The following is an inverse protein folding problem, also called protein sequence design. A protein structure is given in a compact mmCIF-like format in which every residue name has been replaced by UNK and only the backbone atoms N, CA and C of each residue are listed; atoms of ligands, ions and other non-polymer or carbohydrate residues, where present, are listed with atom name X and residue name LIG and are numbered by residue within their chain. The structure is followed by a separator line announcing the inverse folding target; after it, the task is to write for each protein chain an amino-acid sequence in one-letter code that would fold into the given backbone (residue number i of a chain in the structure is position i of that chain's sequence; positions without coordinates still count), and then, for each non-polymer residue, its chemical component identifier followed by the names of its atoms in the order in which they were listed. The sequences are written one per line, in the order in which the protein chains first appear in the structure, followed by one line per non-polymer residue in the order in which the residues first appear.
data_IF_149020659938
#
_entry.id   IF_149020659938
#
_cell.length_a   1.000
_cell.length_b   1.000
_cell.length_c   1.000
_cell.angle_alpha   90.00
_cell.angle_beta   90.00
_cell.angle_gamma   90.00
#
_symmetry.space_group_name_H-M   'P 1'
#
loop_
_entity.id
_entity.type
_entity.pdbx_description
1 polymer ?
#
# COMPACT_ATOMS: atom_id res chain seq x y z
N UNK A 1 -43.44 -71.06 -37.18
CA UNK A 1 -42.74 -69.77 -37.62
C UNK A 1 -42.48 -68.75 -36.55
N UNK A 2 -41.11 -68.56 -36.06
CA UNK A 2 -40.72 -68.39 -34.81
C UNK A 2 -40.41 -66.96 -35.31
N UNK A 3 -41.28 -65.66 -34.79
CA UNK A 3 -40.51 -64.70 -35.30
C UNK A 3 -39.73 -63.95 -34.14
N UNK A 4 -37.96 -63.49 -34.58
CA UNK A 4 -37.10 -63.03 -34.24
C UNK A 4 -37.06 -61.37 -33.83
N UNK A 5 -37.60 -61.30 -32.49
CA UNK A 5 -37.69 -59.76 -31.60
C UNK A 5 -36.43 -59.20 -32.33
N UNK A 6 -36.38 -58.18 -32.99
CA UNK A 6 -35.27 -57.36 -33.52
C UNK A 6 -34.80 -56.18 -32.45
N UNK A 7 -33.82 -56.32 -31.42
CA UNK A 7 -33.47 -55.38 -30.15
C UNK A 7 -32.65 -55.07 -30.56
N UNK A 8 -32.61 -53.67 -31.66
CA UNK A 8 -32.08 -52.60 -32.12
C UNK A 8 -32.38 -51.26 -31.96
N UNK A 9 -33.69 -51.14 -31.33
CA UNK A 9 -34.50 -49.82 -31.29
C UNK A 9 -35.01 -49.60 -30.20
N UNK A 10 -33.81 -49.59 -28.85
CA UNK A 10 -34.78 -48.80 -27.73
C UNK A 10 -34.36 -47.51 -27.74
N UNK A 11 -34.84 -46.53 -27.61
CA UNK A 11 -34.36 -45.15 -27.61
C UNK A 11 -33.13 -45.14 -25.84
N UNK A 12 -32.17 -44.58 -26.05
CA UNK A 12 -31.30 -43.96 -24.88
C UNK A 12 -32.50 -43.35 -24.28
N UNK A 13 -32.37 -43.69 -22.39
CA UNK A 13 -33.12 -43.01 -21.45
C UNK A 13 -32.76 -41.97 -21.84
N UNK A 14 -33.15 -40.49 -21.50
CA UNK A 14 -32.81 -39.46 -21.77
C UNK A 14 -31.18 -39.19 -20.36
N UNK A 15 -30.11 -38.37 -20.43
CA UNK A 15 -29.33 -37.93 -19.96
C UNK A 15 -30.10 -36.95 -18.12
N UNK A 16 -30.92 -37.79 -17.27
CA UNK A 16 -31.30 -36.87 -15.86
C UNK A 16 -30.75 -35.82 -15.95
N UNK A 17 -31.61 -34.42 -16.09
CA UNK A 17 -31.49 -32.86 -16.08
C UNK A 17 -31.47 -32.28 -15.22
N UNK A 18 -30.09 -33.28 -14.48
CA UNK A 18 -29.67 -31.80 -13.43
C UNK A 18 -28.90 -30.52 -14.11
N UNK A 19 -29.79 -30.02 -13.65
CA UNK A 19 -29.20 -28.53 -14.07
C UNK A 19 -27.71 -28.31 -13.69
N UNK A 20 -26.69 -28.59 -14.71
CA UNK A 20 -24.89 -28.21 -14.66
C UNK A 20 -25.40 -26.62 -13.71
N UNK A 21 -25.73 -26.15 -12.78
CA UNK A 21 -26.13 -24.95 -12.16
C UNK A 21 -24.06 -24.85 -11.88
N UNK A 22 -23.57 -24.07 -13.60
CA UNK A 22 -22.48 -23.50 -13.05
C UNK A 22 -21.96 -22.47 -12.15
N UNK A 23 -21.47 -23.31 -10.94
CA UNK A 23 -21.10 -22.40 -9.84
C UNK A 23 -20.34 -21.25 -10.42
N UNK A 24 -21.02 -20.28 -10.76
CA UNK A 24 -20.16 -19.26 -10.92
C UNK A 24 -19.71 -18.56 -9.76
N UNK A 25 -18.50 -18.35 -9.55
CA UNK A 25 -17.41 -18.56 -8.62
C UNK A 25 -17.53 -17.44 -7.60
N UNK A 26 -18.19 -17.98 -6.57
CA UNK A 26 -17.65 -16.99 -5.00
C UNK A 26 -16.72 -16.75 -4.63
N UNK A 27 -15.80 -16.59 -5.68
CA UNK A 27 -14.16 -15.79 -5.38
C UNK A 27 -14.42 -14.72 -5.42
N UNK A 28 -15.18 -14.15 -6.48
CA UNK A 28 -15.10 -12.97 -6.91
C UNK A 28 -15.77 -11.80 -6.04
N UNK A 29 -16.57 -12.25 -5.41
CA UNK A 29 -17.74 -11.70 -4.50
C UNK A 29 -16.84 -11.31 -3.37
N UNK A 30 -16.12 -12.31 -2.94
CA UNK A 30 -15.30 -12.25 -1.60
C UNK A 30 -13.73 -11.35 -1.59
N UNK A 31 -13.26 -11.51 -3.19
CA UNK A 31 -11.79 -10.55 -3.44
C UNK A 31 -12.87 -8.72 -3.49
N UNK A 32 -13.98 -8.73 -3.87
CA UNK A 32 -14.48 -7.47 -4.31
C UNK A 32 -15.00 -6.64 -2.74
N UNK A 33 -15.55 -7.55 -1.90
CA UNK A 33 -15.41 -7.29 -0.44
C UNK A 33 -14.39 -6.96 0.43
N UNK A 34 -13.15 -7.79 0.47
CA UNK A 34 -11.98 -7.51 0.71
C UNK A 34 -11.04 -6.53 0.25
N UNK A 35 -11.18 -6.17 -0.62
CA UNK A 35 -11.08 -4.48 -1.29
C UNK A 35 -11.85 -3.13 -0.96
N UNK A 36 -12.88 -3.81 -0.85
CA UNK A 36 -14.31 -2.50 -0.62
C UNK A 36 -13.96 -2.42 1.39
N UNK A 37 -13.91 -3.36 1.85
CA UNK A 37 -13.31 -2.85 3.18
C UNK A 37 -11.92 -1.85 3.30
N UNK A 38 -11.26 -2.58 2.77
CA UNK A 38 -9.91 -1.82 2.84
C UNK A 38 -9.79 -0.49 2.54
N UNK A 39 -10.44 -0.32 0.99
CA UNK A 39 -10.70 0.99 0.46
C UNK A 39 -11.52 1.87 1.31
N UNK A 40 -12.37 1.46 2.27
CA UNK A 40 -13.14 1.99 3.55
C UNK A 40 -12.40 2.55 4.04
N UNK A 41 -11.46 1.73 4.85
CA UNK A 41 -10.78 2.30 6.34
C UNK A 41 -9.73 2.77 5.59
N UNK A 42 -9.12 2.87 4.63
CA UNK A 42 -8.01 3.86 4.16
C UNK A 42 -8.71 5.40 3.69
N UNK A 43 -10.10 5.64 3.10
CA UNK A 43 -10.78 7.06 3.09
C UNK A 43 -10.55 7.02 4.05
N UNK A 44 -11.23 6.54 5.42
CA UNK A 44 -11.34 7.13 6.93
C UNK A 44 -10.10 7.40 7.51
N UNK A 45 -9.21 7.04 7.16
CA UNK A 45 -7.89 7.17 8.05
C UNK A 45 -7.57 8.34 6.98
N UNK A 46 -7.07 8.43 5.80
CA UNK A 46 -5.87 9.26 4.87
C UNK A 46 -6.73 9.93 4.53
N UNK A 47 -8.33 10.19 4.40
CA UNK A 47 -8.64 10.92 3.06
C UNK A 47 -9.76 11.56 4.40
N UNK A 48 -9.91 13.25 4.04
CA UNK A 48 -11.04 13.92 4.37
C UNK A 48 -11.64 15.12 2.87
N UNK A 49 -12.56 14.69 2.93
CA UNK A 49 -13.30 15.22 1.99
C UNK A 49 -12.52 14.42 0.48
N UNK A 50 -11.42 15.27 -0.25
CA UNK A 50 -11.02 15.08 -1.58
C UNK A 50 -9.64 15.02 -1.26
N UNK A 51 -9.20 15.56 -0.30
CA UNK A 51 -7.06 15.65 0.42
C UNK A 51 -7.10 14.64 1.03
N UNK A 52 -6.22 14.46 0.65
CA UNK A 52 -5.14 13.26 1.22
C UNK A 52 -4.01 13.73 2.64
N UNK A 53 -4.54 13.10 3.40
CA UNK A 53 -3.73 13.20 4.99
C UNK A 53 -2.25 12.75 4.85
N UNK A 54 -1.52 13.56 4.05
CA UNK A 54 -0.48 13.18 3.61
C UNK A 54 0.41 13.27 5.05
N UNK A 55 0.44 13.70 6.13
CA UNK A 55 1.77 13.49 7.27
C UNK A 55 1.39 12.00 7.92
N UNK A 56 0.09 11.43 7.87
CA UNK A 56 -0.52 10.42 8.19
C UNK A 56 -0.32 9.63 7.29
N UNK A 57 -0.02 9.41 6.01
CA UNK A 57 -0.11 8.70 5.36
C UNK A 57 1.65 8.58 5.04
N UNK A 58 2.57 9.85 5.23
CA UNK A 58 3.71 9.18 5.27
C UNK A 58 4.78 8.67 6.82
N UNK A 59 3.64 8.78 7.43
CA UNK A 59 4.01 8.26 8.68
C UNK A 59 3.98 6.83 8.31
N UNK A 60 2.78 6.12 7.90
CA UNK A 60 3.34 4.68 7.94
C UNK A 60 4.68 4.37 7.76
N UNK A 61 4.88 3.11 8.58
CA UNK A 61 5.97 2.03 9.09
C UNK A 61 6.38 1.39 7.79
N UNK A 62 7.87 1.58 7.20
CA UNK A 62 8.28 0.63 6.30
C UNK A 62 7.47 -0.75 6.49
N UNK A 63 7.76 -1.63 7.45
CA UNK A 63 7.44 -2.75 7.35
C UNK A 63 6.29 -3.15 6.84
N UNK A 64 5.49 -2.11 6.67
CA UNK A 64 3.83 -1.98 5.86
C UNK A 64 4.11 -1.48 4.93
N UNK A 65 4.90 -0.92 4.28
CA UNK A 65 4.71 -0.67 2.60
C UNK A 65 5.19 -1.97 1.85
N UNK A 66 4.61 -1.76 0.88
CA UNK A 66 5.15 -2.72 -0.48
C UNK A 66 5.92 -3.57 -0.59
N UNK A 67 7.32 -3.00 -0.35
CA UNK A 67 8.75 -3.29 -0.29
C UNK A 67 8.95 -4.58 1.35
N UNK A 68 8.27 -3.62 2.26
CA UNK A 68 8.26 -4.36 3.79
C UNK A 68 7.21 -5.57 3.76
N UNK A 69 6.43 -5.61 2.76
CA UNK A 69 5.37 -6.26 2.88
C UNK A 69 5.75 -7.39 1.86
N UNK A 70 6.26 -7.48 0.93
CA UNK A 70 7.28 -8.19 0.37
C UNK A 70 8.12 -9.12 0.66
N UNK A 71 8.69 -8.46 1.48
CA UNK A 71 10.05 -9.27 2.44
C UNK A 71 9.05 -9.71 3.51
N UNK A 72 8.24 -9.72 4.23
CA UNK A 72 7.17 -10.34 4.85
C UNK A 72 6.73 -11.24 4.93
N UNK A 73 5.93 -11.47 3.67
CA UNK A 73 4.65 -12.11 3.32
C UNK A 73 4.78 -12.68 2.06
N UNK A 74 5.89 -12.20 1.24
CA UNK A 74 6.42 -12.66 0.16
C UNK A 74 6.06 -12.09 -1.22
N UNK A 75 7.11 -12.45 -2.37
CA UNK A 75 6.05 -11.30 -3.55
C UNK A 75 4.85 -11.79 -4.52
N UNK A 76 4.99 -13.10 -4.38
CA UNK A 76 3.85 -13.45 -4.86
C UNK A 76 2.21 -13.26 -3.95
N UNK A 77 2.47 -12.92 -2.78
CA UNK A 77 1.41 -12.20 -1.55
C UNK A 77 0.97 -10.98 -1.86
N UNK A 78 2.23 -10.05 -2.30
CA UNK A 78 1.72 -8.71 -2.26
C UNK A 78 1.61 -8.12 -3.91
N UNK A 79 1.90 -9.28 -4.63
CA UNK A 79 1.27 -9.60 -6.45
C UNK A 79 -0.03 -10.02 -6.17
N UNK A 80 -0.96 -10.82 -5.76
CA UNK A 80 -2.24 -11.06 -5.39
C UNK A 80 -2.66 -9.95 -5.18
N UNK A 81 -2.10 -9.22 -3.76
CA UNK A 81 -2.70 -8.04 -3.49
C UNK A 81 -3.23 -7.09 -4.36
N UNK A 82 -1.83 -6.54 -4.79
CA UNK A 82 -1.76 -5.26 -6.03
C UNK A 82 -3.19 -5.60 -7.25
N UNK A 83 -2.74 -6.78 -7.17
CA UNK A 83 -3.73 -7.40 -8.55
C UNK A 83 -4.95 -7.59 -8.15
N UNK A 84 -5.48 -7.74 -7.20
CA UNK A 84 -6.71 -7.40 -6.59
C UNK A 84 -7.77 -5.97 -6.84
N UNK A 85 -6.15 -4.94 -6.25
CA UNK A 85 -6.81 -3.53 -5.92
C UNK A 85 -7.04 -3.04 -7.35
N UNK A 86 -6.10 -3.38 -8.39
CA UNK A 86 -6.35 -3.07 -10.03
C UNK A 86 -7.18 -3.29 -10.59
N UNK A 87 -7.78 -4.81 -10.52
CA UNK A 87 -8.78 -5.44 -10.79
C UNK A 87 -10.35 -5.01 -10.57
N UNK A 88 -10.12 -4.81 -9.17
CA UNK A 88 -11.42 -3.95 -8.81
C UNK A 88 -11.81 -2.79 -9.56
N UNK A 89 -10.42 -2.21 -9.30
CA UNK A 89 -10.34 -0.66 -10.15
C UNK A 89 -10.61 -0.65 -11.14
N UNK A 90 -10.34 -1.54 -12.16
CA UNK A 90 -11.00 -1.90 -13.35
C UNK A 90 -12.39 -2.03 -13.53
N UNK A 91 -12.98 -3.29 -12.83
CA UNK A 91 -14.20 -3.49 -12.64
C UNK A 91 -15.10 -2.35 -12.17
N UNK A 92 -14.79 -1.20 -11.54
CA UNK A 92 -15.60 -0.20 -10.99
C UNK A 92 -15.47 0.84 -12.33
N UNK A 93 -14.34 0.95 -13.27
CA UNK A 93 -14.64 1.69 -14.26
C UNK A 93 -15.85 1.27 -15.54
N UNK A 94 -16.40 2.38 -15.99
CA UNK A 94 -17.51 1.90 -16.50
C UNK A 94 -16.93 2.05 -18.52
N UNK A 95 -15.99 0.94 -18.59
CA UNK A 95 -15.45 0.98 -19.63
C UNK A 95 -15.81 -0.01 -20.51
N UNK A 96 -16.13 -0.02 -22.35
CA UNK A 96 -16.07 -0.91 -23.13
C UNK A 96 -15.18 -2.21 -23.00
N UNK A 97 -15.67 -3.35 -23.33
CA UNK A 97 -14.73 -4.91 -23.14
C UNK A 97 -13.04 -4.19 -24.38
N UNK A 98 -13.22 -3.45 -25.36
CA UNK A 98 -12.30 -3.78 -25.86
C UNK A 98 -11.36 -2.31 -25.57
N UNK A 99 -12.01 -1.55 -24.68
CA UNK A 99 -10.79 -0.67 -23.65
C UNK A 99 -10.25 -1.31 -22.57
N UNK A 100 -10.46 -2.52 -21.83
CA UNK A 100 -10.41 -2.92 -20.60
C UNK A 100 -9.48 -3.40 -21.21
N UNK A 101 -8.23 -3.72 -20.08
CA UNK A 101 -6.79 -4.37 -20.20
C UNK A 101 -7.18 -5.90 -20.29
N UNK A 102 -6.52 -6.65 -20.56
CA UNK A 102 -6.59 -7.74 -20.53
C UNK A 102 -5.82 -8.38 -19.17
N UNK A 103 -6.16 -9.50 -18.52
CA UNK A 103 -5.73 -9.96 -17.26
C UNK A 103 -4.32 -9.89 -16.80
N UNK A 104 -3.39 -10.29 -18.39
CA UNK A 104 -1.76 -10.27 -18.34
C UNK A 104 -1.66 -9.06 -18.44
N UNK A 105 -2.13 -7.78 -18.71
CA UNK A 105 -1.38 -6.93 -18.45
C UNK A 105 -1.71 -6.15 -17.69
N UNK A 106 -2.89 -5.84 -16.64
CA UNK A 106 -3.38 -6.28 -15.49
C UNK A 106 -1.92 -6.22 -14.37
N UNK A 107 -1.75 -7.96 -15.01
CA UNK A 107 -0.76 -8.57 -13.55
C UNK A 107 0.78 -7.78 -13.77
N UNK A 108 1.13 -7.61 -15.10
CA UNK A 108 2.50 -6.77 -15.61
C UNK A 108 2.32 -5.71 -14.87
N UNK A 109 1.09 -4.64 -15.04
CA UNK A 109 1.36 -3.54 -14.34
C UNK A 109 1.65 -3.09 -12.87
N UNK A 110 1.12 -4.59 -12.18
CA UNK A 110 0.91 -5.48 -10.67
C UNK A 110 2.92 -5.21 -10.22
N UNK A 111 3.16 -5.95 -11.06
CA UNK A 111 4.86 -6.31 -10.98
C UNK A 111 5.78 -4.90 -11.11
N UNK A 112 5.01 -3.91 -11.89
CA UNK A 112 6.01 -2.93 -12.53
C UNK A 112 5.55 -1.76 -10.94
N UNK A 113 4.58 -1.72 -10.62
CA UNK A 113 4.79 -1.09 -9.35
C UNK A 113 5.23 -1.97 -8.16
N UNK A 114 4.83 -2.86 -8.06
CA UNK A 114 5.88 -3.62 -7.01
C UNK A 114 7.73 -3.37 -6.75
N UNK A 115 8.31 -3.23 -8.59
CA UNK A 115 9.50 -2.92 -8.86
C UNK A 115 9.61 -1.58 -8.03
N UNK A 116 9.19 -0.72 -9.35
CA UNK A 116 8.86 0.77 -8.45
C UNK A 116 8.29 1.64 -7.44
N UNK A 117 7.78 0.70 -6.16
CA UNK A 117 7.46 0.86 -5.21
C UNK A 117 8.94 0.63 -4.21
N UNK A 118 9.79 0.15 -4.70
CA UNK A 118 11.02 0.14 -4.08
C UNK A 118 11.97 1.15 -4.03
N UNK A 119 11.59 2.26 -4.53
CA UNK A 119 12.06 3.37 -5.11
C UNK A 119 12.02 4.36 -4.00
N UNK A 120 10.77 4.51 -3.53
CA UNK A 120 10.17 5.58 -3.05
C UNK A 120 9.17 4.75 -1.64
N UNK A 121 9.41 3.44 -1.22
CA UNK A 121 8.87 2.43 0.02
C UNK A 121 6.75 3.10 -0.33
N UNK A 122 6.65 2.96 -1.41
CA UNK A 122 5.19 2.96 -1.62
C UNK A 122 4.22 1.71 -0.73
N UNK A 123 3.25 2.42 -0.06
CA UNK A 123 2.47 1.58 0.42
C UNK A 123 1.12 1.01 -0.11
N UNK A 124 0.53 0.13 0.50
CA UNK A 124 -1.02 -0.22 -0.35
C UNK A 124 -1.95 0.66 -0.50
N UNK A 125 -2.07 1.91 1.15
CA UNK A 125 -2.91 2.94 1.24
C UNK A 125 -2.67 3.67 0.04
N UNK A 126 -1.42 4.11 -0.45
CA UNK A 126 -0.85 4.63 -1.03
C UNK A 126 -1.81 4.57 -2.86
N UNK A 127 -1.42 3.12 -3.00
CA UNK A 127 -2.07 2.79 -4.08
C UNK A 127 -3.94 2.86 -4.21
N UNK A 128 -4.55 2.52 -3.34
CA UNK A 128 -6.02 2.50 -2.90
C UNK A 128 -6.33 3.84 -2.90
N UNK A 129 -5.79 5.08 -2.29
CA UNK A 129 -5.89 6.38 -2.64
C UNK A 129 -5.92 6.86 -3.88
N UNK A 130 -4.68 6.58 -4.56
CA UNK A 130 -4.59 6.75 -5.99
C UNK A 130 -5.87 6.53 -6.65
N UNK A 131 -6.15 4.97 -6.45
CA UNK A 131 -7.01 4.06 -7.50
C UNK A 131 -8.17 5.25 -7.15
N UNK A 132 -8.37 5.49 -6.08
CA UNK A 132 -9.77 6.30 -6.03
C UNK A 132 -10.00 7.44 -6.08
N UNK A 133 -9.25 8.11 -5.93
CA UNK A 133 -8.69 9.51 -6.47
C UNK A 133 -8.97 9.22 -8.30
N UNK A 134 -8.23 8.42 -9.21
CA UNK A 134 -8.10 8.41 -10.56
C UNK A 134 -9.48 7.80 -10.83
N UNK A 135 -10.44 7.54 -10.12
CA UNK A 135 -12.14 7.14 -10.58
C UNK A 135 -12.86 7.94 -10.45
N UNK A 136 -12.49 8.82 -9.12
CA UNK A 136 -13.03 10.43 -8.92
C UNK A 136 -12.75 11.39 -10.34
N UNK A 137 -11.65 11.07 -11.03
CA UNK A 137 -11.61 12.02 -11.91
C UNK A 137 -10.54 13.29 -11.54
N UNK A 138 -10.08 13.31 -10.66
CA UNK A 138 -8.84 13.83 -9.89
C UNK A 138 -7.61 14.73 -11.03
N UNK A 139 -7.14 13.15 -11.82
CA UNK A 139 -6.16 13.45 -12.82
C UNK A 139 -6.72 13.15 -14.05
N UNK A 140 -7.78 13.43 -14.23
CA UNK A 140 -9.13 13.46 -16.16
C UNK A 140 -9.44 12.61 -16.28
N UNK A 141 -9.66 12.01 -17.34
CA UNK A 141 -10.83 11.06 -17.78
C UNK A 141 -10.19 10.11 -18.25
N UNK A 142 -10.08 9.10 -17.55
CA UNK A 142 -9.27 7.88 -17.93
C UNK A 142 -10.47 6.90 -19.11
N UNK A 143 -10.40 7.30 -20.77
CA UNK A 143 -10.71 7.05 -21.33
C UNK A 143 -10.48 5.57 -22.19
N UNK A 144 -9.68 5.19 -21.95
CA UNK A 144 -9.22 3.47 -21.93
C UNK A 144 -7.89 2.85 -20.94
N UNK A 145 -8.10 1.90 -20.71
CA UNK A 145 -6.73 0.98 -19.65
C UNK A 145 -6.30 -0.02 -20.95
N UNK A 146 -7.01 -0.17 -21.97
CA UNK A 146 -6.08 -0.92 -23.00
C UNK A 146 -4.31 -0.92 -22.69
N UNK A 147 -3.77 -0.06 -22.41
CA UNK A 147 -2.45 -0.25 -22.10
C UNK A 147 -2.38 0.74 -20.98
N UNK A 148 -1.89 -0.25 -19.61
CA UNK A 148 -1.67 -0.02 -18.42
C UNK A 148 -0.75 1.34 -18.48
N UNK A 149 0.16 1.54 -19.23
CA UNK A 149 1.66 2.87 -18.75
C UNK A 149 0.94 4.12 -18.60
N UNK A 150 -0.38 4.24 -18.91
CA UNK A 150 -1.48 5.19 -18.40
C UNK A 150 -1.80 5.80 -17.43
N UNK A 151 -2.21 4.49 -16.98
CA UNK A 151 -2.32 3.98 -15.63
C UNK A 151 -1.52 4.34 -14.53
N UNK A 152 0.04 4.07 -14.87
CA UNK A 152 1.31 4.03 -14.08
C UNK A 152 1.94 5.69 -14.29
N UNK A 153 1.50 6.37 -15.07
CA UNK A 153 1.64 7.23 -15.43
C UNK A 153 1.10 8.66 -14.55
N UNK A 154 -0.43 8.25 -14.23
CA UNK A 154 -1.03 8.76 -13.28
C UNK A 154 -0.45 8.73 -11.93
N UNK A 155 -0.14 7.44 -11.62
CA UNK A 155 0.57 6.92 -10.65
C UNK A 155 1.61 8.21 -9.87
N UNK A 156 2.69 7.67 -10.78
CA UNK A 156 3.83 9.16 -10.80
C UNK A 156 3.25 10.56 -10.73
N UNK A 157 2.59 10.94 -11.23
CA UNK A 157 1.73 12.18 -10.75
C UNK A 157 1.23 12.08 -9.01
N UNK A 158 0.70 10.96 -8.61
CA UNK A 158 0.30 10.87 -7.08
C UNK A 158 2.03 10.90 -5.94
N UNK A 159 2.53 10.24 -6.95
CA UNK A 159 3.92 10.12 -6.37
C UNK A 159 4.83 11.73 -6.49
N UNK A 160 4.57 12.27 -7.21
CA UNK A 160 5.19 13.59 -7.29
C UNK A 160 4.47 14.52 -5.86
N UNK A 161 3.31 14.10 -5.75
CA UNK A 161 2.69 15.00 -5.15
C UNK A 161 3.10 14.92 -3.77
N UNK A 162 2.94 13.54 -3.57
CA UNK A 162 3.43 12.85 -2.06
C UNK A 162 4.66 13.07 -1.69
N UNK A 163 5.61 13.22 -2.96
CA UNK A 163 7.04 13.95 -2.08
C UNK A 163 6.58 15.32 -2.24
N UNK A 164 6.13 16.07 -3.09
CA UNK A 164 6.20 17.24 -2.72
C UNK A 164 5.38 17.36 -1.17
N UNK A 165 4.57 16.89 -0.45
CA UNK A 165 3.76 16.86 0.62
C UNK A 165 5.32 16.60 1.81
N UNK A 166 6.12 15.28 1.27
CA UNK A 166 6.81 15.08 2.06
C UNK A 166 8.49 15.91 2.35
N UNK A 167 8.47 16.80 1.25
CA UNK A 167 9.17 18.28 1.35
C UNK A 167 8.72 19.20 2.15
N UNK A 168 7.41 19.64 1.98
CA UNK A 168 6.82 20.50 2.58
C UNK A 168 7.08 20.12 4.46
N UNK A 169 6.41 19.15 4.87
CA UNK A 169 6.13 18.97 5.94
C UNK A 169 7.65 18.64 6.36
N UNK A 170 9.19 18.02 5.99
CA UNK A 170 10.25 17.98 6.55
C UNK A 170 10.64 19.25 6.86
N UNK A 171 10.53 20.41 6.03
CA UNK A 171 10.06 21.74 5.78
C UNK A 171 9.61 22.52 7.52
N UNK A 172 8.39 22.09 7.48
CA UNK A 172 7.41 22.39 8.74
C UNK A 172 8.38 22.01 10.02
N UNK A 173 8.78 20.63 10.15
CA UNK A 173 10.00 19.99 10.68
C UNK A 173 10.76 20.87 11.31
N UNK A 174 11.75 20.76 10.52
CA UNK A 174 13.00 21.93 10.83
C UNK A 174 13.03 23.24 11.16
N UNK A 175 11.50 24.02 10.38
CA UNK A 175 11.57 25.41 11.12
C UNK A 175 10.76 25.09 12.87
N UNK A 176 10.26 24.24 13.20
CA UNK A 176 9.59 24.08 14.24
C UNK A 176 10.92 23.59 15.41
N UNK A 177 11.85 23.24 14.82
CA UNK A 177 13.33 22.90 15.62
C UNK A 177 13.99 23.90 15.77
N UNK A 178 14.22 24.77 14.98
CA UNK A 178 14.65 26.07 14.28
C UNK A 178 14.09 27.30 15.34
N UNK A 179 12.82 27.04 15.72
CA UNK A 179 11.96 27.85 16.78
C UNK A 179 12.10 27.12 17.80
N UNK A 180 12.43 25.94 18.48
CA UNK A 180 12.57 25.84 19.66
C UNK A 180 14.29 26.67 20.25
N UNK A 181 14.94 26.98 19.51
CA UNK A 181 15.90 27.59 19.80
C UNK A 181 17.48 26.27 20.28
N UNK A 182 18.69 26.60 20.13
CA UNK A 182 19.51 25.79 20.76
C UNK A 182 19.46 25.20 22.54
N UNK A 183 19.15 23.93 21.96
CA UNK A 183 18.80 22.85 23.43
C UNK A 183 20.02 23.13 24.53
N UNK A 184 21.45 23.50 23.63
CA UNK A 184 22.77 23.94 24.40
C UNK A 184 23.08 25.11 24.53
N UNK A 185 22.12 25.91 25.81
CA UNK A 185 22.63 27.08 26.17
C UNK A 185 21.88 27.00 28.00
N UNK A 186 21.63 25.60 27.66
CA UNK A 186 21.40 25.15 29.29
C UNK A 186 22.96 24.97 29.55
N UNK A 187 23.67 25.33 29.83
CA UNK A 187 24.94 25.25 30.50
C UNK A 187 24.15 24.38 31.34
N UNK A 188 25.14 23.22 31.70
CA UNK A 188 24.92 22.91 34.04
C UNK A 188 25.22 23.95 33.99
N UNK A 189 24.33 24.16 35.09
CA UNK A 189 24.62 25.10 36.28
C UNK A 189 26.39 25.35 36.48
N UNK A 190 26.85 26.75 36.05
CA UNK A 190 28.46 26.65 36.43
C UNK A 190 28.38 25.98 37.81
N UNK A 191 29.52 24.65 37.78
CA UNK A 191 29.74 24.79 39.13
C UNK A 191 30.69 25.35 39.39
N UNK A 192 30.16 25.84 40.79
CA UNK A 192 30.81 26.96 41.25
C UNK A 192 32.22 26.37 41.61
N UNK A 193 33.40 26.87 41.36
CA UNK A 193 34.64 26.56 42.16
C UNK A 193 34.97 26.24 43.19
N UNK A 194 34.46 26.59 44.18
CA UNK A 194 34.30 26.37 45.59
C UNK A 194 33.67 24.87 45.78
N UNK A 195 32.74 24.72 45.02
CA UNK A 195 32.04 22.93 45.08
C UNK A 195 33.66 21.88 44.34
N UNK A 196 34.05 22.63 43.45
CA UNK A 196 34.87 21.50 42.60
C UNK A 196 36.10 21.32 43.49
N UNK A 197 36.71 22.38 44.40
CA UNK A 197 37.62 22.31 45.58
C UNK A 197 37.42 21.43 47.10
N UNK A 198 36.07 21.38 47.14
CA UNK A 198 35.15 20.31 48.06
C UNK A 198 35.31 19.11 47.37
N UNK A 199 35.10 18.96 46.31
CA UNK A 199 34.85 17.34 46.05
C UNK A 199 36.09 16.72 46.02
N UNK A 200 37.53 17.74 45.77
CA UNK A 200 38.91 17.05 45.59
C UNK A 200 39.39 16.46 46.85
N UNK A 201 39.12 15.86 46.91
CA UNK A 201 39.86 14.79 47.78
C UNK A 201 41.73 14.89 47.69
N UNK A 202 41.78 15.80 48.93
CA UNK A 202 43.42 16.33 49.37
C UNK A 202 44.17 14.77 49.41
N UNK A 203 44.74 14.67 48.39
CA UNK A 203 45.71 13.38 48.70
C UNK A 203 46.65 13.74 49.41
N UNK A 204 46.75 13.99 50.85
CA UNK A 204 48.15 14.15 51.15
C UNK A 204 49.67 13.19 50.88
N UNK A 205 50.63 14.21 50.05
CA UNK A 205 51.68 13.22 49.24
C UNK A 205 52.53 13.22 50.58
N UNK A 206 52.56 13.56 51.32
CA UNK A 206 53.69 13.20 52.92
C UNK A 206 52.97 12.45 53.50
N UNK A 207 51.74 11.64 53.33
CA UNK A 207 51.50 10.04 54.33
C UNK A 207 51.93 8.96 52.90
N UNK A 208 52.91 8.42 53.37
CA UNK A 208 53.40 6.98 52.76
C UNK A 208 52.11 5.99 53.28
N UNK A 209 51.47 5.68 52.04
CA UNK A 209 50.77 3.98 52.02
C UNK A 209 51.09 3.15 51.91
N UNK A 210 51.37 3.19 53.26
CA UNK A 210 51.89 1.21 53.97
C UNK A 210 50.88 0.74 53.59
N UNK A 211 51.09 -0.73 52.57
CA UNK A 211 50.64 -1.93 52.39
C UNK A 211 49.00 -2.35 52.23
#
# INVERSE_FOLDING_TARGET
MIRKINYKNTPNPAPDGKPKTARASSRNYTATVEYGLMAGLVQQQYQVGHEVQWDKLLALPVEDRIPGLMTRYGKNTAHKLLLMMLREFIATMNLPAYKRPTETRVSVAACEIMISAQEDYLGPEDIILFLQRARAGYYGPIKTLVNMQLLLQLLDKFRQERHSAYIKLKDQQQAQYKQLGPVERAAPQPTLLGDLFNQALLVDMTKKMSG
#
